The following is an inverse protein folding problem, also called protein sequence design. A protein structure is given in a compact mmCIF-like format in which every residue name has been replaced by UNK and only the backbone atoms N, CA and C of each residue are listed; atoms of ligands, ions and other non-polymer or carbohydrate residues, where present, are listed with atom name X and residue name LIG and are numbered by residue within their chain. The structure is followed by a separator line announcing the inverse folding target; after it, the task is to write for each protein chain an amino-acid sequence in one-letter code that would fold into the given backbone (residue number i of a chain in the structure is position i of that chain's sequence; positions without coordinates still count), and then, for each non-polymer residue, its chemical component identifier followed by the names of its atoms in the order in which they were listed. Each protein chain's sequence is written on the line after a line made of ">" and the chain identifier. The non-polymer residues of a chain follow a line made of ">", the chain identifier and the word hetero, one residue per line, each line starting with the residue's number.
data_IF_207871109352
#
_entry.id   IF_207871109352
#
_cell.length_a   1.000
_cell.length_b   1.000
_cell.length_c   1.000
_cell.angle_alpha   90.00
_cell.angle_beta   90.00
_cell.angle_gamma   90.00
#
_symmetry.space_group_name_H-M   'P 1'
#
loop_
_entity.id
_entity.type
_entity.pdbx_description
1 polymer ?
#
# COMPACT_ATOMS: atom_id res chain seq x y z
N UNK A 1 -17.29 -11.76 28.37
CA UNK A 1 -17.90 -13.25 27.64
C UNK A 1 -17.25 -13.58 26.73
N UNK A 2 -17.06 -14.85 26.52
CA UNK A 2 -16.19 -15.60 25.93
C UNK A 2 -15.97 -16.00 24.70
N UNK A 3 -16.89 -15.32 23.83
CA UNK A 3 -17.19 -14.93 22.44
C UNK A 3 -15.94 -13.76 22.10
N UNK A 4 -16.18 -13.04 22.64
CA UNK A 4 -15.08 -11.64 22.68
C UNK A 4 -13.62 -12.03 22.74
N UNK A 5 -12.89 -12.83 23.08
CA UNK A 5 -11.97 -13.58 23.45
C UNK A 5 -11.18 -14.28 22.40
N UNK A 6 -12.49 -15.30 21.78
CA UNK A 6 -12.26 -16.13 20.82
C UNK A 6 -11.83 -15.19 19.89
N UNK A 7 -12.67 -14.78 19.28
CA UNK A 7 -12.80 -13.24 18.33
C UNK A 7 -11.66 -12.47 18.29
N UNK A 8 -10.92 -11.92 19.23
CA UNK A 8 -9.70 -10.98 19.49
C UNK A 8 -8.33 -11.91 19.14
N UNK A 9 -8.33 -13.71 19.43
CA UNK A 9 -7.43 -14.20 19.19
C UNK A 9 -7.39 -14.81 17.55
N UNK A 10 -8.25 -14.67 16.95
CA UNK A 10 -8.30 -14.71 15.85
C UNK A 10 -8.18 -13.37 14.98
N UNK A 11 -8.57 -12.74 15.71
CA UNK A 11 -7.91 -11.54 14.58
C UNK A 11 -6.57 -11.57 15.07
N UNK A 12 -5.81 -11.55 16.58
CA UNK A 12 -4.21 -11.47 16.73
C UNK A 12 -3.77 -12.59 15.71
N UNK A 13 -4.19 -13.67 15.74
CA UNK A 13 -3.82 -14.74 14.84
C UNK A 13 -3.69 -14.26 13.24
N UNK A 14 -4.79 -14.52 12.64
CA UNK A 14 -5.10 -14.04 11.30
C UNK A 14 -4.56 -12.58 11.12
N UNK A 15 -4.43 -11.66 11.96
CA UNK A 15 -4.82 -9.97 11.48
C UNK A 15 -3.09 -9.42 10.82
N UNK A 16 -2.19 -10.37 11.94
CA UNK A 16 -1.04 -9.94 11.17
C UNK A 16 -0.44 -11.16 9.97
N UNK A 17 -1.05 -12.44 10.10
CA UNK A 17 -0.61 -12.71 8.17
C UNK A 17 -1.64 -12.40 7.52
N UNK A 18 -3.02 -11.74 7.31
CA UNK A 18 -3.47 -11.16 6.63
C UNK A 18 -3.43 -9.48 6.37
N UNK A 19 -2.43 -8.44 6.80
CA UNK A 19 -1.95 -7.75 7.06
C UNK A 19 -0.38 -7.76 6.48
N UNK A 20 0.14 -9.20 6.14
CA UNK A 20 1.32 -9.44 5.90
C UNK A 20 1.04 -9.75 4.41
N UNK A 21 -0.24 -10.60 3.84
CA UNK A 21 -0.52 -10.66 2.56
C UNK A 21 -1.32 -9.77 1.78
N UNK A 22 -1.90 -8.94 2.84
CA UNK A 22 -2.78 -7.97 1.59
C UNK A 22 -1.83 -6.82 1.99
N UNK A 23 -0.70 -6.74 2.37
CA UNK A 23 1.02 -5.55 1.94
C UNK A 23 1.28 -5.95 0.86
N UNK A 24 1.80 -7.77 0.64
CA UNK A 24 2.20 -8.21 0.08
C UNK A 24 1.26 -8.01 -1.69
N UNK A 25 -0.04 -8.10 -1.24
CA UNK A 25 -0.94 -7.66 -2.50
C UNK A 25 -1.43 -6.27 -2.49
N UNK A 26 -0.10 -4.76 -1.85
CA UNK A 26 -0.32 -3.83 -2.23
C UNK A 26 -1.58 -2.86 -1.54
N UNK A 27 -1.84 -3.71 -0.36
CA UNK A 27 -3.32 -2.80 0.02
C UNK A 27 -2.46 -2.02 0.99
N UNK A 28 -2.83 -0.58 0.92
CA UNK A 28 -2.22 1.06 1.13
C UNK A 28 -3.10 0.73 2.61
N UNK A 29 -4.54 0.72 2.41
CA UNK A 29 -5.33 1.15 3.22
C UNK A 29 -5.43 -0.29 4.71
N UNK A 30 -5.15 -1.33 4.53
CA UNK A 30 -4.90 -2.18 5.10
C UNK A 30 -4.22 -1.95 5.94
N UNK A 31 -2.68 -1.29 5.81
CA UNK A 31 -1.77 -0.87 6.76
C UNK A 31 -2.02 0.42 7.75
N UNK A 32 -3.32 1.20 7.71
CA UNK A 32 -4.03 2.44 7.63
C UNK A 32 -4.73 2.00 8.80
N UNK A 33 -5.59 0.84 8.20
CA UNK A 33 -6.48 -0.28 9.58
C UNK A 33 -5.89 -0.82 10.87
N UNK A 34 -4.92 -1.59 10.10
CA UNK A 34 -3.76 -2.12 11.27
C UNK A 34 -3.09 -1.08 11.96
N UNK A 35 -2.85 0.17 11.95
CA UNK A 35 -2.02 0.83 12.71
C UNK A 35 -3.21 1.10 13.77
N UNK A 36 -4.52 2.10 13.12
CA UNK A 36 -5.43 2.59 13.65
C UNK A 36 -6.05 1.05 15.13
N UNK A 37 -5.82 -0.24 14.54
CA UNK A 37 -6.25 -1.35 15.42
C UNK A 37 -5.14 -1.37 16.64
N UNK A 38 -4.11 -0.94 15.95
CA UNK A 38 -3.10 -0.86 16.96
C UNK A 38 -2.80 0.50 18.00
N UNK A 39 -3.74 1.70 17.94
CA UNK A 39 -3.85 2.67 18.91
C UNK A 39 -5.22 1.41 19.96
N UNK A 40 -5.97 1.62 19.33
CA UNK A 40 -7.42 0.57 19.99
C UNK A 40 -6.34 -0.27 20.94
N UNK A 41 -5.11 -0.74 21.02
CA UNK A 41 -4.78 -2.07 21.62
C UNK A 41 -5.01 -3.22 20.68
N UNK A 42 -5.64 -3.46 19.84
CA UNK A 42 -5.79 -4.68 19.11
C UNK A 42 -4.95 -5.53 18.59
N UNK A 43 -3.60 -4.62 18.04
CA UNK A 43 -2.71 -5.17 17.68
C UNK A 43 -1.38 -3.97 18.41
N UNK A 44 0.11 -4.85 17.87
CA UNK A 44 0.61 -4.49 18.47
C UNK A 44 1.25 -3.28 17.29
N UNK A 45 1.94 -2.31 17.63
CA UNK A 45 2.16 -1.54 16.62
C UNK A 45 3.42 -1.68 16.26
N UNK A 46 4.93 -1.92 16.60
CA UNK A 46 6.21 -2.59 16.34
C UNK A 46 5.37 -4.06 15.46
N UNK A 47 5.00 -4.44 15.82
CA UNK A 47 4.35 -5.76 14.88
C UNK A 47 3.69 -5.61 13.72
N UNK A 48 2.27 -4.54 13.07
CA UNK A 48 2.43 -3.85 12.12
C UNK A 48 3.17 -3.59 11.50
N UNK A 49 4.25 -2.47 11.92
CA UNK A 49 5.27 -2.01 11.05
C UNK A 49 6.18 -3.25 10.69
N UNK A 50 6.38 -3.97 10.88
CA UNK A 50 7.20 -5.22 10.52
C UNK A 50 6.77 -6.13 9.90
N UNK A 51 5.58 -6.77 9.83
CA UNK A 51 4.58 -7.42 9.08
C UNK A 51 4.13 -6.66 7.52
N UNK A 52 3.95 -4.76 7.93
CA UNK A 52 3.45 -4.19 6.56
C UNK A 52 5.16 -4.03 5.82
N UNK A 53 6.10 -4.03 6.57
CA UNK A 53 8.23 -4.29 5.98
C UNK A 53 7.63 -5.12 5.26
N UNK A 54 7.72 -6.62 5.83
CA UNK A 54 8.08 -7.57 5.08
C UNK A 54 7.40 -7.88 3.89
N UNK A 55 6.00 -7.84 4.40
CA UNK A 55 5.06 -7.96 3.04
C UNK A 55 5.20 -7.28 1.62
N UNK A 56 5.57 -5.99 2.24
CA UNK A 56 5.88 -5.03 1.37
C UNK A 56 6.69 -5.13 0.68
N UNK A 57 8.47 -5.61 1.25
CA UNK A 57 9.40 -5.97 0.81
C UNK A 57 9.05 -7.30 -0.27
N UNK A 58 8.78 -8.11 0.51
CA UNK A 58 8.71 -9.20 -0.53
C UNK A 58 7.64 -9.05 -1.87
N UNK A 59 6.72 -8.24 -1.78
CA UNK A 59 5.87 -8.29 -3.02
C UNK A 59 6.43 -7.63 -4.00
N UNK A 60 7.78 -6.39 -4.08
CA UNK A 60 8.25 -5.79 -4.66
C UNK A 60 9.49 -6.43 -5.52
N UNK A 61 10.00 -7.42 -4.41
CA UNK A 61 10.95 -8.53 -4.92
C UNK A 61 10.61 -9.33 -6.00
N UNK A 62 9.33 -10.07 -5.41
CA UNK A 62 8.52 -10.77 -6.37
C UNK A 62 8.25 -10.27 -7.39
N UNK A 63 7.63 -9.41 -7.53
CA UNK A 63 7.77 -8.38 -9.01
C UNK A 63 9.17 -8.22 -9.87
N UNK A 64 10.12 -7.64 -9.16
CA UNK A 64 11.62 -7.75 -9.62
C UNK A 64 11.78 -8.64 -10.39
N UNK A 65 11.86 -9.77 -9.09
CA UNK A 65 12.33 -11.38 -10.01
C UNK A 65 11.45 -11.62 -11.17
N UNK A 66 10.31 -11.48 -11.39
CA UNK A 66 9.14 -12.00 -11.98
C UNK A 66 9.08 -11.04 -13.42
N UNK A 67 9.74 -9.36 -13.51
CA UNK A 67 10.20 -8.83 -14.56
C UNK A 67 11.50 -9.06 -14.90
N UNK A 68 12.70 -9.25 -14.69
CA UNK A 68 13.64 -10.22 -14.75
C UNK A 68 13.70 -11.41 -15.86
N UNK A 69 12.71 -12.11 -15.26
CA UNK A 69 12.51 -13.49 -15.62
C UNK A 69 11.90 -13.36 -16.67
N UNK A 70 10.30 -12.79 -16.77
CA UNK A 70 9.43 -12.88 -17.76
C UNK A 70 9.31 -11.51 -18.38
N UNK A 71 10.18 -10.55 -18.10
CA UNK A 71 9.22 -8.81 -18.20
C UNK A 71 9.58 -8.71 -19.79
N UNK A 72 10.81 -8.92 -20.47
CA UNK A 72 10.99 -8.86 -21.35
C UNK A 72 9.75 -9.41 -22.96
N UNK A 73 9.41 -10.61 -22.18
CA UNK A 73 8.15 -11.00 -23.29
C UNK A 73 7.09 -10.19 -23.03
N UNK A 74 6.43 -10.40 -21.96
CA UNK A 74 5.42 -9.46 -21.35
C UNK A 74 5.41 -8.16 -21.70
N UNK A 75 6.19 -7.72 -21.92
CA UNK A 75 5.97 -6.42 -22.11
C UNK A 75 5.91 -6.23 -23.89
N UNK A 76 6.63 -6.73 -24.87
CA UNK A 76 6.53 -6.44 -25.84
C UNK A 76 4.68 -6.52 -26.60
N UNK A 77 3.92 -7.96 -25.47
CA UNK A 77 2.57 -7.96 -25.59
C UNK A 77 2.41 -6.90 -24.81
N UNK A 78 2.41 -6.30 -24.20
CA UNK A 78 1.27 -5.29 -23.90
C UNK A 78 2.10 -3.80 -23.74
N UNK A 79 1.58 -2.81 -24.86
CA UNK A 79 1.90 -1.46 -25.06
C UNK A 79 1.76 -0.55 -24.54
N UNK A 80 0.88 -0.20 -23.27
CA UNK A 80 0.26 0.08 -22.55
C UNK A 80 1.80 0.26 -21.20
N UNK A 81 2.36 -1.02 -20.89
CA UNK A 81 3.54 -0.68 -20.11
C UNK A 81 4.77 -0.49 -20.42
N UNK A 82 4.81 -0.73 -22.44
CA UNK A 82 5.83 0.29 -22.96
C UNK A 82 6.34 1.38 -22.52
N UNK A 83 4.89 2.18 -22.74
CA UNK A 83 4.80 3.52 -22.14
C UNK A 83 5.09 4.12 -20.91
N UNK A 84 4.38 3.14 -19.58
CA UNK A 84 5.20 3.42 -18.64
C UNK A 84 6.46 2.95 -18.23
N UNK A 85 7.27 2.06 -19.20
CA UNK A 85 8.43 2.23 -18.77
C UNK A 85 9.42 2.73 -19.41
N UNK A 86 9.23 3.85 -20.40
CA UNK A 86 9.65 4.81 -20.86
C UNK A 86 9.81 6.35 -19.57
N UNK A 87 8.22 6.45 -19.09
CA UNK A 87 8.08 7.32 -18.07
C UNK A 87 9.32 6.66 -17.05
N UNK A 88 9.21 5.34 -16.56
CA UNK A 88 10.40 5.33 -15.30
C UNK A 88 11.57 5.26 -15.57
N UNK A 89 12.32 5.07 -17.01
CA UNK A 89 13.31 5.57 -17.49
C UNK A 89 13.73 6.41 -17.34
N UNK A 90 12.68 7.28 -17.83
CA UNK A 90 13.65 9.08 -17.53
C UNK A 90 13.39 9.19 -16.20
N UNK A 91 12.58 8.62 -15.22
CA UNK A 91 12.64 9.05 -13.79
C UNK A 91 14.09 7.97 -13.41
N UNK A 92 13.92 7.04 -13.63
CA UNK A 92 15.25 6.38 -13.31
C UNK A 92 16.65 7.05 -13.77
N UNK A 93 16.76 7.73 -14.63
CA UNK A 93 17.90 8.51 -15.24
C UNK A 93 18.04 9.77 -14.32
N UNK A 94 17.11 10.55 -14.41
CA UNK A 94 17.15 11.79 -13.27
C UNK A 94 17.27 11.91 -12.38
N UNK A 95 16.70 10.80 -11.67
CA UNK A 95 15.91 10.42 -9.69
C UNK A 95 17.11 9.41 -9.16
N UNK A 96 17.88 8.40 -9.82
CA UNK A 96 18.05 7.17 -9.40
C UNK A 96 17.92 6.35 -8.08
N UNK A 97 18.82 6.65 -7.40
CA UNK A 97 18.16 6.20 -5.98
C UNK A 97 17.13 6.78 -5.26
N UNK A 98 16.76 7.82 -5.30
CA UNK A 98 15.77 9.26 -4.93
C UNK A 98 14.23 8.62 -5.31
N UNK A 99 14.15 8.00 -7.01
CA UNK A 99 13.26 7.12 -7.58
C UNK A 99 13.05 5.83 -7.05
N UNK A 100 14.18 5.12 -6.55
CA UNK A 100 14.25 3.81 -6.02
C UNK A 100 13.31 4.00 -4.66
N UNK A 101 14.01 4.66 -3.75
CA UNK A 101 13.46 5.22 -2.29
C UNK A 101 12.18 5.94 -2.58
N UNK A 102 11.78 6.59 -3.45
CA UNK A 102 10.33 7.15 -3.41
C UNK A 102 8.93 6.66 -3.89
N UNK A 103 9.50 5.68 -4.80
CA UNK A 103 7.88 5.21 -6.07
C UNK A 103 7.53 4.72 -5.47
N UNK A 104 7.23 3.70 -3.87
CA UNK A 104 6.26 3.39 -3.40
C UNK A 104 5.04 4.50 -2.94
N UNK A 105 5.75 6.27 -2.77
CA UNK A 105 4.46 6.90 -2.17
C UNK A 105 4.41 7.62 -3.52
N UNK A 106 4.21 6.99 -4.80
CA UNK A 106 3.62 7.58 -6.22
C UNK A 106 2.02 6.69 -6.26
N UNK A 107 1.15 7.00 -6.58
CA UNK A 107 0.07 6.25 -6.54
C UNK A 107 -0.03 5.92 -8.26
N UNK A 108 -0.53 4.47 -8.54
CA UNK A 108 -0.28 4.46 -9.97
C UNK A 108 0.78 3.61 -10.50
N UNK A 109 1.88 4.68 -10.17
CA UNK A 109 3.27 4.09 -10.39
C UNK A 109 3.82 2.97 -9.76
N UNK A 110 3.63 3.00 -8.37
CA UNK A 110 4.22 1.43 -7.44
C UNK A 110 3.84 0.32 -7.89
N UNK A 111 2.79 0.06 -8.49
CA UNK A 111 2.34 -1.17 -9.03
C UNK A 111 3.17 -1.68 -10.02
N UNK A 112 3.77 -0.95 -10.90
CA UNK A 112 4.66 -1.37 -11.98
C UNK A 112 5.81 -1.65 -11.99
N UNK A 113 6.42 -0.24 -10.95
CA UNK A 113 7.64 -0.09 -11.05
C UNK A 113 9.01 -1.29 -10.69
N UNK A 114 8.81 -2.17 -9.92
CA UNK A 114 9.51 -3.28 -9.21
C UNK A 114 9.57 -3.89 -10.42
N UNK A 115 9.07 -4.30 -11.51
CA UNK A 115 8.92 -4.59 -12.46
C UNK A 115 9.98 -3.85 -13.80
N UNK A 116 9.58 -2.72 -13.91
CA UNK A 116 10.44 -2.29 -14.70
C UNK A 116 11.41 -1.71 -14.65
N UNK A 117 11.93 -1.39 -13.31
CA UNK A 117 13.10 -1.59 -12.87
C UNK A 117 14.18 -2.52 -13.18
N UNK A 118 13.53 -3.95 -12.80
CA UNK A 118 14.03 -4.78 -13.90
C UNK A 118 14.12 -5.22 -14.89
N UNK A 119 13.70 -4.42 -16.00
CA UNK A 119 13.71 -4.41 -17.70
C UNK A 119 14.35 -3.24 -17.84
N UNK A 120 15.06 -2.56 -17.13
CA UNK A 120 15.88 -1.47 -17.33
C UNK A 120 16.97 -2.12 -16.70
N UNK A 121 17.27 -3.02 -15.91
CA UNK A 121 18.36 -3.67 -16.13
C UNK A 121 19.15 -3.17 -14.37
N UNK A 122 18.55 -2.70 -13.61
CA UNK A 122 18.96 -2.05 -12.55
C UNK A 122 19.44 -3.66 -11.97
N UNK A 123 20.78 -3.28 -10.95
CA UNK A 123 21.43 -4.82 -10.18
C UNK A 123 20.52 -5.07 -8.68
N UNK A 124 20.52 -6.40 -8.92
CA UNK A 124 19.16 -7.05 -7.30
C UNK A 124 19.74 -6.28 -6.25
N UNK A 125 21.30 -6.27 -6.18
CA UNK A 125 21.54 -5.83 -4.90
C UNK A 125 21.50 -4.47 -4.75
N UNK A 126 21.33 -3.55 -5.70
CA UNK A 126 21.19 -2.00 -6.08
C UNK A 126 19.54 -1.85 -5.58
N UNK A 127 18.30 -2.87 -5.99
CA UNK A 127 17.29 -2.80 -6.07
C UNK A 127 17.24 -3.45 -4.64
N UNK A 128 17.59 -4.00 -4.05
CA UNK A 128 17.21 -4.60 -3.32
C UNK A 128 17.78 -3.56 -1.55
N UNK A 129 18.55 -2.82 -2.01
CA UNK A 129 19.24 -2.14 -1.18
C UNK A 129 18.18 -0.93 -0.50
N UNK A 130 18.01 -0.13 -2.17
CA UNK A 130 17.25 1.22 -1.61
C UNK A 130 15.52 0.60 -1.29
N UNK A 131 15.29 -0.14 -2.28
CA UNK A 131 14.11 -1.11 -1.87
C UNK A 131 13.72 -1.23 -0.50
N UNK A 132 14.80 -2.31 0.27
CA UNK A 132 14.63 -2.13 1.50
C UNK A 132 13.92 -1.16 2.75
N UNK A 133 15.30 -0.16 1.95
CA UNK A 133 15.13 1.22 3.03
C UNK A 133 13.58 2.02 2.75
N UNK A 134 13.38 1.85 1.60
CA UNK A 134 11.94 2.95 0.88
C UNK A 134 10.91 2.39 1.57
N UNK A 135 11.06 0.99 1.71
CA UNK A 135 9.91 -0.48 2.52
C UNK A 135 10.02 -0.19 3.87
N UNK A 136 11.08 0.37 4.56
CA UNK A 136 11.53 0.43 5.83
C UNK A 136 10.41 2.20 5.92
N UNK A 137 10.42 3.28 5.66
CA UNK A 137 10.36 4.03 6.17
C UNK A 137 9.11 4.20 5.54
N UNK A 138 8.40 3.56 4.63
CA UNK A 138 7.01 3.71 3.91
C UNK A 138 6.21 3.19 5.09
N UNK A 139 6.62 1.83 5.53
CA UNK A 139 5.84 0.88 6.43
C UNK A 139 5.95 2.20 7.98
N UNK A 140 6.68 2.28 8.24
CA UNK A 140 6.68 2.82 9.57
C UNK A 140 5.86 4.60 9.60
N UNK A 141 5.90 4.98 8.35
CA UNK A 141 5.14 6.26 7.98
C UNK A 141 3.73 5.82 7.81
N UNK A 142 3.71 5.08 7.32
CA UNK A 142 2.01 4.31 7.11
C UNK A 142 1.28 4.00 8.35
N UNK A 143 2.20 3.27 9.17
CA UNK A 143 1.38 2.22 10.37
C UNK A 143 1.70 3.58 11.72
N UNK A 144 2.18 4.78 11.45
CA UNK A 144 1.94 5.67 12.43
C UNK A 144 0.84 6.61 11.81
N UNK A 145 1.08 6.68 10.47
CA UNK A 145 -0.44 7.71 10.14
C UNK A 145 -1.64 6.83 10.49
N UNK A 146 -1.58 5.15 10.21
CA UNK A 146 -2.79 4.76 10.25
C UNK A 146 -3.36 4.74 12.25
N UNK A 147 -2.13 4.91 13.01
CA UNK A 147 -2.09 4.90 14.51
C UNK A 147 -2.87 6.41 14.75
N UNK A 148 -1.64 7.58 14.60
CA UNK A 148 -2.83 8.86 14.50
C UNK A 148 -4.16 9.06 14.11
N UNK A 149 -4.64 8.08 13.09
CA UNK A 149 -6.09 8.30 12.26
C UNK A 149 -6.99 7.49 14.07
N UNK A 150 -6.58 6.35 14.25
CA UNK A 150 -7.31 5.96 15.65
C UNK A 150 -7.68 6.96 17.05
N UNK A 151 -6.69 7.40 17.06
CA UNK A 151 -6.30 8.24 17.87
C UNK A 151 -7.24 9.71 17.82
N UNK A 152 -7.23 9.92 16.34
CA UNK A 152 -7.92 11.32 16.12
C UNK A 152 -9.79 10.72 15.98
N UNK A 153 -9.86 9.40 15.88
CA UNK A 153 -11.13 9.02 15.73
C UNK A 153 -11.92 8.36 16.91
N UNK A 154 -10.97 8.72 18.18
CA UNK A 154 -11.59 8.09 19.62
C UNK A 154 -12.03 9.68 20.09
N UNK A 155 -11.21 10.71 19.77
CA UNK A 155 -11.28 11.81 20.14
C UNK A 155 -12.59 12.59 19.35
N UNK A 156 -13.18 12.19 18.34
CA UNK A 156 -14.12 12.65 17.75
C UNK A 156 -15.61 11.85 18.19
N UNK A 157 -15.12 10.63 19.01
CA UNK A 157 -15.96 9.78 19.39
C UNK A 157 -16.44 9.91 20.86
N UNK A 158 -15.70 11.28 21.69
CA UNK A 158 -15.97 11.17 23.11
C UNK A 158 -17.60 10.89 23.47
N UNK A 159 -18.01 9.99 23.71
CA UNK A 159 -19.45 9.15 24.33
C UNK A 159 -19.64 7.90 24.33
N UNK A 160 -18.76 7.51 23.23
CA UNK A 160 -19.23 5.93 22.92
C UNK A 160 -17.83 5.52 23.55
N UNK A 161 -18.37 3.92 24.05
CA UNK A 161 -17.76 3.52 24.48
C UNK A 161 -16.85 2.25 23.44
N UNK A 162 -15.41 2.31 23.51
CA UNK A 162 -14.49 1.47 22.58
C UNK A 162 -15.13 0.28 22.48
N UNK A 163 -16.30 0.14 21.87
CA UNK A 163 -16.68 -1.52 21.18
C UNK A 163 -16.25 -1.62 20.02
N UNK A 164 -16.14 -3.23 19.99
CA UNK A 164 -15.61 -3.89 18.04
C UNK A 164 -16.66 -3.31 17.24
N UNK A 165 -17.49 -2.76 17.47
CA UNK A 165 -18.51 -2.11 16.61
C UNK A 165 -17.76 -0.52 15.85
N UNK A 166 -16.96 -0.15 17.00
CA UNK A 166 -16.42 1.45 16.26
C UNK A 166 -15.23 1.44 15.73
N UNK A 167 -14.08 -0.29 15.66
CA UNK A 167 -13.15 -0.50 14.94
C UNK A 167 -13.65 -1.08 13.28
N UNK A 168 -15.39 -1.58 13.16
CA UNK A 168 -15.44 -2.18 12.25
C UNK A 168 -16.16 -0.77 11.15
N UNK A 169 -17.03 0.03 12.04
CA UNK A 169 -17.37 1.67 11.94
C UNK A 169 -16.06 2.51 10.96
N UNK A 170 -15.13 2.67 12.01
CA UNK A 170 -13.97 3.01 11.28
C UNK A 170 -13.36 2.35 9.91
N UNK A 171 -12.66 1.20 10.11
CA UNK A 171 -12.88 0.36 8.78
C UNK A 171 -13.50 0.93 7.47
N UNK A 172 -14.62 0.55 7.96
CA UNK A 172 -15.79 1.15 6.89
C UNK A 172 -16.28 2.00 6.81
N UNK A 173 -15.39 3.45 6.99
CA UNK A 173 -15.46 4.83 7.16
C UNK A 173 -14.10 5.36 6.03
N UNK A 174 -13.06 4.51 6.65
CA UNK A 174 -11.90 4.78 5.79
C UNK A 174 -11.99 3.64 4.26
N UNK A 175 -12.51 2.63 4.38
CA UNK A 175 -12.77 1.91 2.75
C UNK A 175 -14.01 3.13 2.47
N UNK A 176 -14.70 3.40 2.50
CA UNK A 176 -15.87 4.06 2.03
C UNK A 176 -15.17 5.48 1.70
N UNK A 177 -14.58 6.28 2.26
CA UNK A 177 -14.45 7.68 1.49
C UNK A 177 -13.10 7.66 0.92
N UNK A 178 -12.07 6.23 1.14
CA UNK A 178 -11.18 5.63 0.37
C UNK A 178 -11.91 5.31 -1.55
N UNK A 179 -13.36 4.74 -1.46
CA UNK A 179 -13.77 4.27 -2.68
C UNK A 179 -14.70 5.54 -3.11
N UNK A 180 -15.31 6.05 -2.38
CA UNK A 180 -16.08 7.79 -2.70
C UNK A 180 -15.01 9.01 -3.09
N UNK A 181 -14.02 8.71 -3.00
CA UNK A 181 -12.39 9.83 -3.77
C UNK A 181 -12.20 9.05 -4.71
N UNK A 182 -12.29 7.89 -4.46
CA UNK A 182 -11.45 7.33 -6.13
C UNK A 182 -12.94 6.95 -7.04
N UNK A 183 -14.13 7.30 -6.79
CA UNK A 183 -15.39 7.19 -7.87
C UNK A 183 -15.52 8.05 -8.16
N UNK A 184 -15.52 9.51 -7.19
CA UNK A 184 -15.39 11.34 -7.65
C UNK A 184 -13.87 11.36 -8.82
N UNK A 185 -13.14 10.80 -8.66
CA UNK A 185 -11.83 10.90 -9.44
C UNK A 185 -12.58 10.54 -11.38
N UNK A 186 -13.31 9.19 -10.65
CA UNK A 186 -13.52 8.60 -12.53
C UNK A 186 -14.78 9.47 -13.10
N UNK A 187 -15.52 9.86 -12.23
CA UNK A 187 -16.89 10.65 -12.78
C UNK A 187 -16.10 12.12 -13.29
N UNK A 188 -15.33 12.73 -12.86
CA UNK A 188 -14.28 13.67 -12.98
C UNK A 188 -13.46 13.78 -14.33
N UNK A 189 -13.06 12.74 -14.65
CA UNK A 189 -12.40 11.72 -15.75
C UNK A 189 -13.25 11.49 -16.86
N UNK A 190 -14.67 11.23 -17.14
CA UNK A 190 -15.67 10.73 -18.07
C UNK A 190 -16.25 12.47 -18.66
N UNK A 191 -16.14 13.45 -18.09
CA UNK A 191 -16.32 14.59 -18.26
C UNK A 191 -15.78 16.01 -19.17
N UNK A 192 -14.46 15.18 -19.60
CA UNK A 192 -13.51 15.29 -20.62
C UNK A 192 -13.60 14.89 -21.99
N UNK A 193 -14.15 14.24 -22.19
CA UNK A 193 -14.41 13.17 -23.63
C UNK A 193 -15.77 13.18 -24.11
N UNK A 194 -16.57 14.45 -23.60
CA UNK A 194 -17.76 14.40 -24.27
C UNK A 194 -17.99 16.20 -24.88
N UNK A 195 -16.90 16.93 -24.51
CA UNK A 195 -16.63 18.44 -24.90
C UNK A 195 -17.12 18.21 -26.47
N UNK A 196 -17.96 18.96 -27.36
CA UNK A 196 -17.66 19.11 -28.57
C UNK A 196 -16.61 19.90 -29.11
N UNK A 197 -15.81 19.99 -29.98
CA UNK A 197 -14.68 20.31 -30.38
C UNK A 197 -15.63 21.22 -31.36
N UNK A 198 -15.75 22.54 -30.45
CA UNK A 198 -16.43 23.78 -31.70
C UNK A 198 -14.97 24.59 -32.47
#
# INVERSE_FOLDING_TARGET
>A
MPDADVFLQLLIHFGYLALFAATFLKGFTIVLVAGALAHEGYLSLPIVMLCSFAGSLAGDEAEYYAGRRYGRAFIAAHPRLNRAGLRIHALLTRYDALFMLGFRFMYGVRIVTPLLLALEGVPPGRFLLYNTVGALIWAILTSMAGYGLGGAADRLSDGVEAHPLSVVLTAAFIVGATAFFLRRKRTAATSDIDSPVE
#
